data_IF_107233598549
#
_entry.id   IF_107233598549
#
_cell.length_a   1.000
_cell.length_b   1.000
_cell.length_c   1.000
_cell.angle_alpha   90.00
_cell.angle_beta   90.00
_cell.angle_gamma   90.00
#
_symmetry.space_group_name_H-M   'P 1'
#
loop_
_entity.id
_entity.type
_entity.pdbx_description
1 polymer ?
#
# COMPACT_ATOMS: atom_id res chain seq x y z
N UNK A 1 9.13 -11.49 -27.76
CA UNK A 1 7.63 -10.71 -27.62
C UNK A 1 8.11 -10.05 -28.76
N UNK A 2 7.19 -9.66 -29.93
CA UNK A 2 6.99 -8.82 -30.92
C UNK A 2 6.33 -7.83 -30.35
N UNK A 3 7.38 -6.64 -30.70
CA UNK A 3 6.20 -5.10 -30.07
C UNK A 3 5.09 -5.00 -30.98
N UNK A 4 4.23 -4.92 -30.09
CA UNK A 4 2.20 -4.65 -31.04
C UNK A 4 2.19 -3.74 -31.60
N UNK A 5 3.17 -2.69 -31.16
CA UNK A 5 2.55 -1.44 -32.12
C UNK A 5 3.82 -1.48 -33.83
N UNK A 6 4.51 -2.30 -33.75
CA UNK A 6 5.65 -2.35 -35.05
C UNK A 6 4.68 -3.70 -35.52
N UNK A 7 4.04 -4.86 -34.98
CA UNK A 7 3.32 -5.62 -35.73
C UNK A 7 1.93 -4.90 -35.91
N UNK A 8 1.06 -4.21 -35.16
CA UNK A 8 0.27 -3.60 -36.06
C UNK A 8 0.74 -2.89 -37.01
N UNK A 9 1.32 -2.00 -37.30
CA UNK A 9 1.84 -1.33 -38.20
C UNK A 9 2.29 -2.21 -39.71
N UNK A 10 2.98 -2.76 -39.47
CA UNK A 10 3.27 -3.94 -40.31
C UNK A 10 1.45 -4.51 -41.06
N UNK A 11 0.79 -5.24 -40.25
CA UNK A 11 -0.65 -5.43 -40.86
C UNK A 11 -1.43 -4.19 -41.26
N UNK A 12 -1.31 -2.96 -40.65
CA UNK A 12 -1.77 -2.15 -41.67
C UNK A 12 -1.45 -1.53 -42.90
N UNK A 13 -0.20 -2.31 -43.37
CA UNK A 13 0.23 -2.10 -45.08
C UNK A 13 -0.26 -3.02 -45.89
N UNK A 14 -1.10 -4.56 -45.54
CA UNK A 14 -1.63 -5.93 -46.29
C UNK A 14 -3.44 -5.52 -46.15
N UNK A 15 -3.79 -4.34 -45.79
CA UNK A 15 -4.90 -4.09 -45.66
C UNK A 15 -6.27 -4.40 -46.64
N UNK A 16 -5.52 -5.41 -47.89
CA UNK A 16 -6.54 -5.69 -48.71
C UNK A 16 -6.57 -7.69 -48.99
N UNK A 17 -6.50 -8.07 -47.81
CA UNK A 17 -6.77 -9.58 -47.51
C UNK A 17 -7.47 -9.94 -46.52
N UNK A 18 -7.93 -10.55 -46.34
CA UNK A 18 -9.06 -11.27 -45.53
C UNK A 18 -8.17 -11.52 -43.91
N UNK A 19 -9.01 -11.04 -42.93
CA UNK A 19 -8.00 -11.39 -41.99
C UNK A 19 -8.59 -12.52 -41.15
N UNK A 20 -7.41 -13.45 -41.48
CA UNK A 20 -7.69 -14.71 -40.88
C UNK A 20 -6.50 -15.65 -40.04
N UNK A 21 -6.11 -15.71 -39.12
CA UNK A 21 -5.65 -16.38 -38.02
C UNK A 21 -4.05 -17.00 -38.45
N UNK A 22 -3.99 -17.75 -39.36
CA UNK A 22 -2.89 -18.10 -40.18
C UNK A 22 -2.02 -17.34 -41.10
N UNK A 23 -3.06 -16.02 -41.72
CA UNK A 23 -2.26 -15.13 -42.14
C UNK A 23 -1.60 -14.43 -41.44
N UNK A 24 -2.23 -13.79 -40.08
CA UNK A 24 -1.38 -12.84 -39.18
C UNK A 24 -0.89 -13.60 -38.08
N UNK A 25 -0.72 -15.22 -37.81
CA UNK A 25 0.80 -15.74 -37.72
C UNK A 25 1.46 -15.88 -38.19
N UNK A 26 1.40 -16.12 -39.67
CA UNK A 26 2.50 -16.09 -40.92
C UNK A 26 3.33 -14.52 -40.99
N UNK A 27 2.76 -14.03 -40.56
CA UNK A 27 3.42 -12.40 -40.64
C UNK A 27 4.21 -12.31 -39.49
N UNK A 28 3.31 -12.35 -38.26
CA UNK A 28 4.35 -12.33 -36.87
C UNK A 28 5.36 -13.10 -36.95
N UNK A 29 5.38 -14.34 -37.90
CA UNK A 29 6.69 -15.21 -37.40
C UNK A 29 7.55 -15.07 -38.66
N UNK A 30 7.28 -14.09 -39.84
CA UNK A 30 7.75 -13.69 -40.61
C UNK A 30 8.71 -12.26 -40.33
N UNK A 31 8.35 -11.65 -39.47
CA UNK A 31 8.90 -10.46 -39.19
C UNK A 31 9.79 -11.66 -37.54
N UNK A 32 9.45 -12.06 -37.16
CA UNK A 32 10.34 -12.31 -36.18
C UNK A 32 11.65 -12.71 -36.62
N UNK A 33 11.19 -13.35 -37.86
CA UNK A 33 12.88 -13.69 -38.49
C UNK A 33 13.82 -12.36 -39.40
N UNK A 34 12.79 -11.52 -39.58
CA UNK A 34 13.59 -10.53 -40.51
C UNK A 34 14.23 -9.23 -39.71
N UNK A 35 13.40 -9.35 -39.04
CA UNK A 35 14.13 -7.68 -37.84
C UNK A 35 14.79 -8.34 -37.28
N UNK A 36 15.89 -7.59 -36.99
CA UNK A 36 16.77 -7.37 -36.10
C UNK A 36 16.20 -6.81 -34.47
N UNK A 37 15.65 -8.10 -33.77
CA UNK A 37 14.55 -8.01 -33.01
C UNK A 37 15.80 -8.00 -31.75
N UNK A 38 16.48 -6.58 -31.45
CA UNK A 38 16.97 -6.62 -29.87
C UNK A 38 16.33 -7.15 -28.89
N UNK A 39 17.56 -8.24 -28.14
CA UNK A 39 16.46 -8.97 -26.91
C UNK A 39 15.91 -7.70 -26.05
N UNK A 40 14.77 -7.66 -25.86
CA UNK A 40 13.91 -6.48 -24.43
C UNK A 40 14.56 -6.39 -23.34
N UNK A 41 15.53 -4.99 -23.80
CA UNK A 41 15.99 -5.12 -22.24
C UNK A 41 15.33 -4.59 -20.99
N UNK A 42 15.64 -5.40 -20.30
CA UNK A 42 14.86 -5.70 -18.87
C UNK A 42 14.81 -4.39 -17.91
N UNK A 43 16.43 -3.70 -18.33
CA UNK A 43 16.68 -2.43 -17.56
C UNK A 43 15.71 -1.35 -17.27
N UNK A 44 14.88 -0.98 -18.47
CA UNK A 44 13.87 0.23 -18.18
C UNK A 44 12.63 -0.76 -17.37
N UNK A 45 12.17 -2.17 -17.26
CA UNK A 45 11.03 -2.59 -16.75
C UNK A 45 11.41 -2.09 -15.31
N UNK A 46 13.03 -1.96 -14.62
CA UNK A 46 13.08 -2.31 -13.65
C UNK A 46 13.46 -0.83 -12.95
N UNK A 47 13.74 0.15 -13.69
CA UNK A 47 13.56 1.30 -13.06
C UNK A 47 12.01 1.86 -13.31
N UNK A 48 11.21 1.57 -14.20
CA UNK A 48 9.99 2.01 -14.05
C UNK A 48 9.00 1.10 -12.66
N UNK A 49 9.47 0.31 -12.56
CA UNK A 49 9.06 -0.37 -11.20
C UNK A 49 9.40 0.39 -10.11
N UNK A 50 11.14 0.56 -10.00
CA UNK A 50 11.24 1.38 -9.01
C UNK A 50 10.58 2.65 -8.42
N UNK A 51 10.13 3.76 -9.75
CA UNK A 51 9.65 4.65 -9.70
C UNK A 51 8.19 4.64 -9.36
N UNK A 52 7.38 3.53 -9.41
CA UNK A 52 6.19 3.38 -9.16
C UNK A 52 6.31 2.63 -7.35
N UNK A 53 7.12 2.08 -7.32
CA UNK A 53 7.04 2.21 -5.57
C UNK A 53 7.41 3.03 -5.05
N UNK A 54 8.54 3.65 -5.45
CA UNK A 54 8.64 5.58 -4.70
C UNK A 54 7.73 6.16 -4.48
N UNK A 55 6.67 6.15 -5.39
CA UNK A 55 5.08 7.11 -5.62
C UNK A 55 4.10 6.66 -4.84
N UNK A 56 4.06 4.88 -4.71
CA UNK A 56 3.33 4.02 -4.09
C UNK A 56 3.70 4.30 -2.19
N UNK A 57 4.86 4.26 -2.04
CA UNK A 57 5.40 5.00 -1.01
C UNK A 57 5.16 6.16 -0.20
N UNK A 58 5.41 7.29 -1.40
CA UNK A 58 4.99 9.06 -1.17
C UNK A 58 3.46 8.84 -0.62
N UNK A 59 2.64 8.09 -1.91
CA UNK A 59 0.70 7.93 -1.12
C UNK A 59 0.53 7.26 0.38
N UNK A 60 1.46 6.47 0.41
CA UNK A 60 0.74 5.31 1.85
C UNK A 60 1.52 6.04 2.84
N UNK A 61 2.47 7.39 2.47
CA UNK A 61 3.16 7.82 3.54
C UNK A 61 2.21 9.26 3.93
N UNK A 62 1.62 9.58 3.12
CA UNK A 62 0.74 10.84 3.30
C UNK A 62 -0.84 10.27 3.98
N UNK A 63 -1.18 8.92 3.25
CA UNK A 63 -2.42 8.07 3.88
C UNK A 63 -2.07 8.04 5.55
N UNK A 64 -0.92 7.61 5.82
CA UNK A 64 -0.78 6.96 7.49
C UNK A 64 -0.74 8.60 7.98
N UNK A 65 0.47 9.27 7.99
CA UNK A 65 0.27 10.83 8.34
C UNK A 65 -1.43 11.00 8.89
N UNK A 66 -2.34 10.74 7.71
CA UNK A 66 -3.65 11.91 7.94
C UNK A 66 -4.44 10.44 8.32
N UNK A 67 -4.55 9.49 8.58
CA UNK A 67 -5.18 8.43 9.16
C UNK A 67 -4.92 9.00 10.83
N UNK A 68 -3.07 8.75 11.20
CA UNK A 68 -3.07 9.26 12.20
C UNK A 68 -3.47 10.78 13.03
N UNK A 69 -3.62 11.85 12.09
CA UNK A 69 -4.19 12.58 12.76
C UNK A 69 -5.56 12.85 13.00
N UNK A 70 -6.54 11.94 12.13
CA UNK A 70 -7.66 11.45 12.55
C UNK A 70 -7.84 11.00 13.64
N UNK A 71 -7.22 9.93 13.72
CA UNK A 71 -7.57 8.91 15.29
C UNK A 71 -6.84 10.14 16.45
N UNK A 72 -6.04 10.83 15.71
CA UNK A 72 -5.80 11.77 17.12
C UNK A 72 -6.63 12.49 17.34
N UNK A 73 -7.44 12.99 16.45
CA UNK A 73 -8.28 14.19 16.94
C UNK A 73 -9.66 13.19 17.58
N UNK A 74 -10.17 12.17 16.87
CA UNK A 74 -11.29 11.48 17.58
C UNK A 74 -11.34 10.81 19.02
N UNK A 75 -9.75 10.76 19.41
CA UNK A 75 -9.03 10.44 21.05
C UNK A 75 -9.72 11.33 21.46
N UNK A 76 -8.98 12.59 20.92
CA UNK A 76 -9.19 14.35 21.76
C UNK A 76 -10.61 14.31 22.08
N UNK A 77 -11.53 14.04 21.26
CA UNK A 77 -12.84 14.58 21.43
C UNK A 77 -13.54 13.30 22.43
N UNK A 78 -13.00 11.97 22.51
CA UNK A 78 -14.14 10.99 22.93
C UNK A 78 -13.71 10.95 24.28
N UNK A 79 -11.86 10.75 24.62
CA UNK A 79 -11.08 10.20 25.60
C UNK A 79 -9.86 11.08 25.81
N UNK A 80 -9.79 12.86 26.06
CA UNK A 80 -8.69 13.40 26.05
C UNK A 80 -7.66 13.21 27.17
N UNK A 81 -7.95 11.84 28.11
CA UNK A 81 -6.77 11.58 28.83
C UNK A 81 -6.34 10.46 28.74
N UNK A 82 -6.55 9.69 26.83
CA UNK A 82 -5.75 8.57 26.77
C UNK A 82 -4.39 8.90 26.25
N UNK A 83 -3.87 10.30 25.67
CA UNK A 83 -2.71 10.29 25.46
C UNK A 83 -1.50 10.12 26.85
N UNK A 84 -2.50 10.39 27.92
CA UNK A 84 -1.64 10.40 29.32
C UNK A 84 -1.52 8.99 30.34
N UNK A 85 -2.44 7.55 29.24
CA UNK A 85 -2.34 6.29 29.49
C UNK A 85 -1.78 5.61 29.31
N UNK A 86 -1.20 5.67 28.08
CA UNK A 86 -0.02 5.01 27.28
C UNK A 86 1.38 6.28 26.77
N UNK A 87 2.07 5.65 26.97
CA UNK A 87 3.10 6.13 26.69
C UNK A 87 3.55 6.04 24.58
N UNK A 88 2.88 4.92 23.68
CA UNK A 88 2.80 5.53 22.56
C UNK A 88 1.01 4.34 22.26
N UNK A 89 0.76 5.50 21.54
CA UNK A 89 -0.58 5.65 20.65
C UNK A 89 -0.54 4.82 20.06
N UNK A 90 0.22 4.55 19.35
CA UNK A 90 0.43 3.63 18.04
C UNK A 90 1.03 2.52 18.34
N UNK A 91 1.52 1.49 19.38
CA UNK A 91 1.73 0.42 20.18
C UNK A 91 0.82 -0.57 19.89
N UNK A 92 1.36 -2.17 19.35
CA UNK A 92 0.45 -2.80 19.52
C UNK A 92 -0.92 -2.74 21.13
N UNK A 93 0.00 -3.04 21.98
CA UNK A 93 -1.25 -2.67 22.99
C UNK A 93 -2.02 -2.00 23.11
N UNK A 94 -2.23 -0.37 23.01
CA UNK A 94 -2.64 0.71 22.70
C UNK A 94 -3.98 0.47 21.12
N UNK A 95 -3.60 -0.21 20.17
CA UNK A 95 -4.67 -0.70 19.23
C UNK A 95 -5.35 -1.96 19.32
N UNK A 96 -4.75 -2.60 19.79
CA UNK A 96 -5.66 -4.25 20.30
C UNK A 96 -6.21 -3.82 21.50
N UNK A 97 -6.59 -3.05 22.11
CA UNK A 97 -6.91 -2.50 23.20
C UNK A 97 -8.38 -2.14 22.85
N UNK A 98 -9.52 -3.06 23.61
CA UNK A 98 -10.76 -3.09 22.64
C UNK A 98 -11.64 -2.57 23.50
N UNK A 99 -10.97 -1.42 24.09
CA UNK A 99 -11.33 -0.36 25.12
C UNK A 99 -12.10 0.91 23.87
N UNK A 100 -11.59 1.29 22.73
CA UNK A 100 -12.29 1.83 22.29
C UNK A 100 -13.21 1.97 21.82
N UNK A 101 -14.00 -0.05 21.75
CA UNK A 101 -15.42 -0.08 21.34
C UNK A 101 -16.24 0.27 22.52
N UNK A 102 -15.55 0.75 24.02
CA UNK A 102 -16.10 0.95 24.77
C UNK A 102 -16.32 3.13 24.87
N UNK A 103 -17.00 3.20 24.05
CA UNK A 103 -17.46 4.43 23.83
C UNK A 103 -18.62 5.06 24.75
N UNK A 104 -18.90 3.84 25.21
CA UNK A 104 -20.99 4.56 25.70
C UNK A 104 -20.79 3.85 27.45
N UNK A 105 -20.00 3.99 28.37
CA UNK A 105 -20.00 4.25 29.32
C UNK A 105 -18.75 4.94 29.67
N UNK A 106 -19.38 5.91 30.62
CA UNK A 106 -18.68 7.41 31.34
C UNK A 106 -17.94 6.72 32.94
N UNK A 107 -18.18 5.26 33.16
CA UNK A 107 -17.59 4.81 34.42
C UNK A 107 -16.23 3.65 34.15
N UNK A 108 -15.56 4.02 34.96
CA UNK A 108 -14.61 3.27 35.66
C UNK A 108 -13.13 3.97 35.10
N UNK A 109 -12.92 4.73 34.96
CA UNK A 109 -11.07 5.23 35.29
C UNK A 109 -10.40 4.42 36.50
N UNK A 110 -11.22 4.05 37.67
CA UNK A 110 -10.56 3.28 39.38
C UNK A 110 -10.71 1.93 38.44
N UNK A 111 -11.45 1.07 37.85
CA UNK A 111 -11.26 -0.44 37.58
C UNK A 111 -10.23 -0.29 36.66
N UNK A 112 -9.93 0.43 35.24
CA UNK A 112 -9.21 0.51 34.17
C UNK A 112 -7.48 0.66 34.53
N UNK A 113 -7.34 1.95 35.70
CA UNK A 113 -6.18 1.52 36.52
C UNK A 113 -5.19 0.52 36.71
N UNK A 114 -6.34 -0.76 37.74
CA UNK A 114 -6.19 -1.51 38.12
C UNK A 114 -5.76 -2.76 37.37
N UNK A 115 -6.52 -2.98 36.50
CA UNK A 115 -6.42 -3.39 35.11
C UNK A 115 -4.69 -3.18 34.29
N UNK A 116 -5.13 -2.03 34.21
CA UNK A 116 -3.87 -2.18 32.87
C UNK A 116 -2.07 -2.08 33.93
N UNK A 117 -2.15 -1.75 35.43
CA UNK A 117 -1.15 -2.04 35.99
C UNK A 117 -0.61 -3.70 36.39
N UNK A 118 -1.97 -4.31 36.30
CA UNK A 118 -1.45 -6.22 35.97
C UNK A 118 -1.06 -6.57 34.99
N UNK A 119 -1.39 -5.91 33.43
CA UNK A 119 -1.28 -5.98 32.19
C UNK A 119 0.53 -5.66 31.89
N UNK A 120 0.63 -4.56 32.70
CA UNK A 120 1.81 -4.30 32.34
C UNK A 120 2.79 -3.81 33.65
N UNK A 121 3.70 -4.84 33.98
CA UNK A 121 4.55 -4.80 35.03
C UNK A 121 6.18 -4.01 35.03
N UNK A 122 5.91 -3.11 33.80
CA UNK A 122 6.74 -2.64 33.60
C UNK A 122 7.07 -1.29 33.99
N UNK A 123 6.14 -0.35 34.58
CA UNK A 123 6.25 1.29 34.65
C UNK A 123 6.21 1.32 36.15
N UNK A 124 7.62 0.83 36.64
CA UNK A 124 8.40 1.13 37.93
C UNK A 124 9.15 1.92 37.57
N UNK A 125 9.13 3.36 36.93
CA UNK A 125 10.77 3.89 37.00
C UNK A 125 9.51 5.40 37.82
N UNK A 126 10.20 5.48 38.69
CA UNK A 126 10.00 6.98 40.01
C UNK A 126 10.64 8.19 38.79
N UNK A 127 10.19 9.44 38.53
CA UNK A 127 10.44 10.21 38.86
C UNK A 127 10.52 11.11 39.20
N UNK A 128 11.13 11.46 40.51
CA UNK A 128 11.54 12.57 41.27
C UNK A 128 12.13 13.56 40.77
#
# INVERSE_FOLDING_TARGET
MVNPLVSYRAKSSSFRKVKTDIIDTNHLCGMYYKEDLEPYKKRGIQLLNLRNLTRQHKNITGIYVQTKLQFQAVLDQVFPVYRGVFWDLYSVVSLSSPYLNFLHLKVSWKQANNTIKKLCPRSSINVG
#
